data_IF_607132773540
#
_entry.id   IF_607132773540
#
_cell.length_a   1.000
_cell.length_b   1.000
_cell.length_c   1.000
_cell.angle_alpha   90.00
_cell.angle_beta   90.00
_cell.angle_gamma   90.00
#
_symmetry.space_group_name_H-M   'P 1'
#
loop_
_entity.id
_entity.type
_entity.pdbx_description
1 polymer ?
#
# COMPACT_ATOMS: atom_id res chain seq x y z
N UNK A 1 -7.49 9.28 -9.18
CA UNK A 1 -8.50 10.08 -8.25
C UNK A 1 -7.23 10.51 -6.89
N UNK A 2 -6.80 9.81 -6.20
CA UNK A 2 -5.71 10.39 -4.92
C UNK A 2 -4.97 11.25 -4.98
N UNK A 3 -3.85 11.26 -6.44
CA UNK A 3 -3.00 12.24 -6.44
C UNK A 3 -3.50 13.94 -7.04
N UNK A 4 -5.21 13.51 -7.92
CA UNK A 4 -5.78 14.98 -7.32
C UNK A 4 -6.15 15.29 -6.10
N UNK A 5 -6.80 14.93 -5.32
CA UNK A 5 -7.63 15.10 -4.06
C UNK A 5 -6.80 15.27 -2.95
N UNK A 6 -5.19 15.19 -3.10
CA UNK A 6 -4.26 15.00 -2.33
C UNK A 6 -4.00 16.36 -1.72
N UNK A 7 -4.24 17.42 -2.33
CA UNK A 7 -3.57 18.75 -2.32
C UNK A 7 -4.46 19.72 -1.68
N UNK A 8 -6.22 19.41 -1.75
CA UNK A 8 -6.89 19.86 -1.06
C UNK A 8 -7.22 19.27 0.26
N UNK A 9 -6.46 18.09 0.43
CA UNK A 9 -7.63 17.04 1.53
C UNK A 9 -6.68 17.48 3.11
N UNK A 10 -7.36 17.31 4.08
CA UNK A 10 -7.18 17.39 5.72
C UNK A 10 -5.85 17.15 5.86
N UNK A 11 -5.11 17.22 6.67
CA UNK A 11 -3.36 16.66 7.04
C UNK A 11 -3.70 15.31 7.22
N UNK A 12 -5.23 14.70 7.71
CA UNK A 12 -5.45 13.16 8.26
C UNK A 12 -5.44 12.37 7.05
N UNK A 13 -6.14 13.01 6.14
CA UNK A 13 -6.42 12.56 4.62
C UNK A 13 -5.36 12.44 3.99
N UNK A 14 -4.31 13.45 3.80
CA UNK A 14 -3.24 13.09 3.23
C UNK A 14 -2.48 12.11 3.10
N UNK A 15 -2.28 11.46 4.59
CA UNK A 15 -1.27 10.59 5.11
C UNK A 15 -2.15 9.43 4.45
N UNK A 16 -3.40 9.29 4.17
CA UNK A 16 -4.32 8.14 3.52
C UNK A 16 -3.82 8.24 2.13
N UNK A 17 -3.45 8.97 1.19
CA UNK A 17 -3.91 9.39 -0.11
C UNK A 17 -2.29 8.84 -0.22
N UNK A 18 -1.07 9.56 0.09
CA UNK A 18 0.47 9.31 0.27
C UNK A 18 0.56 7.59 0.34
N UNK A 19 -0.34 7.13 1.22
CA UNK A 19 -0.19 5.69 1.62
C UNK A 19 -0.77 4.72 0.57
N UNK A 20 -1.95 5.29 -0.14
CA UNK A 20 -2.44 4.75 -1.18
C UNK A 20 -1.73 4.80 -2.74
N UNK A 21 -0.83 6.01 -2.74
CA UNK A 21 -0.24 5.88 -3.91
C UNK A 21 1.09 5.05 -4.03
N UNK A 22 1.46 5.37 -2.77
CA UNK A 22 2.51 4.25 -2.75
C UNK A 22 2.47 2.76 -2.54
N UNK A 23 0.93 2.19 -1.92
CA UNK A 23 0.83 1.16 -2.20
C UNK A 23 0.25 0.51 -3.89
N UNK A 24 0.24 1.08 -4.54
CA UNK A 24 -0.28 1.29 -6.14
C UNK A 24 1.18 1.06 -6.44
N UNK A 25 2.01 2.06 -6.17
CA UNK A 25 3.33 1.82 -7.38
C UNK A 25 4.37 0.39 -6.65
N UNK A 26 4.15 0.60 -5.33
CA UNK A 26 4.79 -0.81 -5.10
C UNK A 26 4.00 -2.19 -5.34
N UNK A 27 2.54 -2.33 -5.56
CA UNK A 27 1.84 -3.18 -6.04
C UNK A 27 2.50 -3.16 -7.55
N UNK A 28 2.51 -2.70 -8.57
CA UNK A 28 2.80 -2.65 -9.98
C UNK A 28 4.05 -3.15 -10.21
N UNK A 29 5.14 -2.53 -9.16
CA UNK A 29 6.61 -3.21 -9.20
C UNK A 29 6.94 -4.81 -8.59
N UNK A 30 6.09 -5.30 -7.47
CA UNK A 30 6.28 -6.15 -6.95
C UNK A 30 5.45 -7.43 -7.94
N UNK A 31 4.17 -6.82 -8.64
CA UNK A 31 3.66 -7.51 -9.75
C UNK A 31 4.20 -7.59 -10.87
N UNK A 32 5.17 -6.53 -11.29
CA UNK A 32 6.32 -6.94 -12.24
C UNK A 32 7.10 -7.72 -12.12
N UNK A 33 7.72 -7.85 -11.28
CA UNK A 33 8.70 -8.73 -10.85
C UNK A 33 8.00 -10.13 -10.52
N UNK A 34 6.94 -10.86 -10.32
CA UNK A 34 6.22 -11.90 -9.81
C UNK A 34 6.08 -12.49 -11.38
N UNK A 35 5.81 -11.15 -12.78
CA UNK A 35 5.16 -11.70 -13.73
C UNK A 35 6.66 -12.24 -14.48
N UNK A 36 7.38 -11.67 -14.23
CA UNK A 36 9.03 -11.89 -15.00
C UNK A 36 9.06 -13.46 -13.98
N UNK A 37 9.03 -13.87 -13.09
CA UNK A 37 9.42 -14.74 -12.59
C UNK A 37 8.49 -16.02 -12.46
N UNK A 38 7.41 -15.89 -13.14
CA UNK A 38 6.31 -16.88 -13.74
C UNK A 38 6.69 -18.22 -14.45
N UNK A 39 7.75 -18.16 -15.39
CA UNK A 39 8.61 -18.60 -15.75
C UNK A 39 9.30 -19.89 -14.75
N UNK A 40 10.13 -19.52 -13.68
CA UNK A 40 10.49 -20.23 -12.45
C UNK A 40 9.64 -20.77 -11.57
N UNK A 41 8.53 -21.16 -11.72
CA UNK A 41 7.79 -21.49 -10.74
C UNK A 41 7.33 -20.15 -9.63
N UNK A 42 8.43 -19.69 -8.93
CA UNK A 42 8.37 -18.69 -8.28
C UNK A 42 7.75 -17.67 -7.79
N UNK A 43 7.69 -16.99 -9.49
CA UNK A 43 6.27 -16.01 -9.62
C UNK A 43 4.81 -16.10 -9.13
N UNK A 44 4.63 -17.14 -8.73
CA UNK A 44 3.04 -17.60 -8.26
C UNK A 44 3.24 -17.36 -6.99
N UNK A 45 4.44 -18.07 -6.54
CA UNK A 45 4.58 -17.83 -4.57
C UNK A 45 4.54 -15.73 -4.25
N UNK A 46 5.62 -15.37 -5.11
CA UNK A 46 6.20 -13.59 -5.23
C UNK A 46 4.69 -12.78 -5.54
N UNK A 47 3.71 -13.60 -6.33
CA UNK A 47 2.52 -12.87 -6.88
C UNK A 47 1.36 -13.28 -5.72
N UNK A 48 1.64 -14.53 -5.09
CA UNK A 48 0.44 -14.74 -4.16
C UNK A 48 1.22 -13.84 -2.69
N UNK A 49 2.38 -13.91 -2.09
CA UNK A 49 2.82 -12.79 -1.20
C UNK A 49 2.57 -11.70 -1.33
N UNK A 50 2.50 -10.83 -2.74
CA UNK A 50 2.21 -9.41 -3.07
C UNK A 50 0.91 -9.37 -2.99
N UNK A 51 -0.13 -10.32 -3.20
CA UNK A 51 -1.89 -9.86 -3.22
C UNK A 51 -1.91 -9.73 -1.55
N UNK A 52 -1.28 -10.99 -0.82
CA UNK A 52 -1.52 -10.93 0.50
C UNK A 52 -1.17 -9.19 1.67
N UNK A 53 0.10 -8.99 1.03
CA UNK A 53 1.09 -7.64 1.48
C UNK A 53 -0.35 -6.58 1.06
N UNK A 54 -0.39 -6.76 -0.32
CA UNK A 54 -1.55 -5.26 -0.68
C UNK A 54 -2.90 -5.64 0.18
N UNK A 55 -3.76 -6.75 0.15
CA UNK A 55 -5.20 -6.61 1.42
C UNK A 55 -4.59 -6.36 2.56
N UNK A 56 -3.52 -6.57 3.26
CA UNK A 56 -3.16 -6.42 4.17
C UNK A 56 -3.28 -4.54 4.12
N UNK A 57 -2.29 -4.22 3.26
CA UNK A 57 -1.99 -2.71 3.18
C UNK A 57 -3.53 -2.15 3.21
N UNK A 58 -4.54 -2.18 2.27
CA UNK A 58 -6.21 -1.66 2.70
C UNK A 58 -6.49 -2.02 3.63
N UNK A 59 -6.50 -3.00 4.11
CA UNK A 59 -7.56 -2.97 5.57
C UNK A 59 -6.54 -1.95 6.58
N UNK A 60 -5.31 -2.14 6.54
CA UNK A 60 -4.99 -1.08 7.88
C UNK A 60 -5.27 0.47 7.14
N UNK A 61 -4.86 0.86 6.31
CA UNK A 61 -5.64 1.60 5.63
C UNK A 61 -6.91 2.45 6.19
N UNK A 62 -7.68 1.39 5.46
CA UNK A 62 -8.99 1.25 5.92
C UNK A 62 -9.58 1.38 7.49
N UNK A 63 -8.92 0.66 8.20
CA UNK A 63 -8.55 0.97 9.85
C UNK A 63 -8.68 1.88 10.33
N UNK A 64 -7.69 2.41 9.80
CA UNK A 64 -7.04 4.06 10.79
C UNK A 64 -7.84 4.93 10.10
N UNK A 65 -8.71 4.95 8.96
CA UNK A 65 -9.46 5.71 8.10
C UNK A 65 -11.01 5.87 9.13
N UNK A 66 -11.51 4.71 9.77
CA UNK A 66 -12.64 4.24 10.39
C UNK A 66 -12.23 4.81 12.12
N UNK A 67 -11.17 4.66 12.48
CA UNK A 67 -10.74 5.36 14.25
C UNK A 67 -10.52 7.09 13.39
N UNK A 68 -10.45 7.72 12.42
CA UNK A 68 -10.50 8.93 12.22
C UNK A 68 -8.82 9.00 12.53
N UNK A 69 -8.03 8.67 12.52
CA UNK A 69 -6.45 8.41 12.72
C UNK A 69 -5.80 8.26 10.90
N UNK A 70 -4.65 9.47 11.04
CA UNK A 70 -3.70 9.39 10.01
C UNK A 70 -3.29 7.90 10.11
N UNK A 71 -2.70 7.78 9.10
CA UNK A 71 -1.58 6.11 8.72
C UNK A 71 -0.24 7.01 9.71
N UNK A 72 0.04 6.26 10.32
CA UNK A 72 1.48 6.67 11.13
C UNK A 72 2.56 6.73 10.32
N UNK A 73 2.86 5.90 9.70
CA UNK A 73 4.05 5.62 8.66
C UNK A 73 3.75 5.55 7.37
N UNK A 74 3.01 6.93 6.62
CA UNK A 74 2.35 6.66 5.40
C UNK A 74 3.43 6.25 4.48
N UNK A 75 4.75 6.82 4.45
CA UNK A 75 6.08 6.67 3.63
C UNK A 75 6.45 5.05 3.84
N UNK A 76 5.98 3.82 4.50
CA UNK A 76 6.45 2.40 5.21
C UNK A 76 6.10 1.56 3.46
N UNK A 77 7.03 0.95 3.58
CA UNK A 77 7.18 -0.35 2.28
C UNK A 77 6.08 -1.77 3.13
N UNK A 78 6.20 -1.72 4.32
CA UNK A 78 5.54 -3.00 4.89
C UNK A 78 4.12 -2.54 5.33
N UNK A 79 3.93 -2.73 6.20
CA UNK A 79 2.11 -1.87 6.76
C UNK A 79 2.03 -0.81 7.23
N UNK A 80 2.34 -0.43 6.98
CA UNK A 80 1.86 1.13 7.43
C UNK A 80 2.40 2.16 9.09
N UNK A 81 2.68 0.93 10.05
CA UNK A 81 2.73 1.05 11.33
C UNK A 81 3.81 1.80 12.13
N UNK A 82 4.18 2.50 13.00
CA UNK A 82 4.78 3.42 13.53
C UNK A 82 6.51 2.20 13.63
N UNK A 83 7.58 2.65 13.74
CA UNK A 83 8.13 1.60 14.19
C UNK A 83 8.45 1.55 15.68
N UNK A 84 8.33 0.65 16.51
CA UNK A 84 8.43 0.32 17.74
C UNK A 84 9.85 0.78 18.12
#
# INVERSE_FOLDING_TARGET
>A
MAYVSRDEASPGLQSHYQFLIRTFWISILFGLISLALVFALIGFLTGLLTAVWFIMRCVKGLTWLGKDQAVPAPASWLFGDAPK
#
